data_IF_800109679061
#
_entry.id   IF_800109679061
#
_cell.length_a   1.000
_cell.length_b   1.000
_cell.length_c   1.000
_cell.angle_alpha   90.00
_cell.angle_beta   90.00
_cell.angle_gamma   90.00
#
_symmetry.space_group_name_H-M   'P 1'
#
loop_
_entity.id
_entity.type
_entity.pdbx_description
1 polymer ?
#
# COMPACT_ATOMS: atom_id res chain seq x y z
N UNK A 1 -16.44 -15.08 18.22
CA UNK A 1 -17.14 -14.81 19.45
C UNK A 1 -16.00 -14.89 20.43
N UNK A 2 -15.37 -15.69 20.51
CA UNK A 2 -13.66 -15.52 21.35
C UNK A 2 -12.40 -14.48 21.04
N UNK A 3 -12.60 -14.10 19.58
CA UNK A 3 -11.25 -13.03 19.50
C UNK A 3 -12.20 -12.12 19.82
N UNK A 4 -13.52 -11.60 19.77
CA UNK A 4 -13.91 -10.13 19.95
C UNK A 4 -13.45 -10.17 21.08
N UNK A 5 -14.27 -10.99 21.99
CA UNK A 5 -13.94 -10.80 23.84
C UNK A 5 -12.46 -10.12 23.95
N UNK A 6 -11.51 -11.54 23.53
CA UNK A 6 -10.23 -11.45 23.76
C UNK A 6 -9.59 -9.64 23.35
N UNK A 7 -10.20 -8.82 22.17
CA UNK A 7 -9.80 -7.74 21.56
C UNK A 7 -10.04 -6.52 22.25
N UNK A 8 -11.74 -6.94 23.22
CA UNK A 8 -12.38 -5.81 23.65
C UNK A 8 -11.87 -5.86 25.08
N UNK A 9 -11.31 -7.09 25.83
CA UNK A 9 -11.49 -7.12 27.50
C UNK A 9 -9.35 -6.86 27.11
N UNK A 10 -8.52 -6.81 26.42
CA UNK A 10 -7.09 -6.27 26.04
C UNK A 10 -6.96 -5.39 25.58
N UNK A 11 -7.58 -5.16 24.64
CA UNK A 11 -7.10 -3.57 24.03
C UNK A 11 -8.60 -2.42 24.54
N UNK A 12 -9.25 -2.53 23.48
CA UNK A 12 -10.70 -1.21 23.79
C UNK A 12 -11.23 -1.67 22.50
N UNK A 13 -12.70 -1.07 22.81
CA UNK A 13 -13.71 -1.31 21.84
C UNK A 13 -13.48 -0.88 20.06
N UNK A 14 -12.85 0.38 20.42
CA UNK A 14 -12.69 1.15 19.03
C UNK A 14 -11.53 0.42 18.13
N UNK A 15 -10.62 -0.20 18.36
CA UNK A 15 -9.61 -2.02 18.28
C UNK A 15 -10.59 -2.63 17.67
N UNK A 16 -11.51 -3.15 18.18
CA UNK A 16 -12.40 -4.24 17.99
C UNK A 16 -13.50 -4.24 16.91
N UNK A 17 -13.96 -2.63 16.62
CA UNK A 17 -14.84 -2.06 15.83
C UNK A 17 -14.30 -1.74 14.78
N UNK A 18 -12.99 -1.38 14.28
CA UNK A 18 -12.50 -0.93 13.16
C UNK A 18 -11.84 -2.44 12.54
N UNK A 19 -11.11 -3.33 13.78
CA UNK A 19 -10.87 -4.58 13.24
C UNK A 19 -11.93 -5.55 12.50
N UNK A 20 -13.57 -5.34 12.77
CA UNK A 20 -14.27 -5.91 12.40
C UNK A 20 -14.44 -4.99 11.41
N UNK A 21 -14.73 -3.75 11.44
CA UNK A 21 -14.80 -3.11 9.86
C UNK A 21 -13.76 -3.21 8.55
N UNK A 22 -12.78 -3.58 9.16
CA UNK A 22 -11.42 -3.80 7.91
C UNK A 22 -11.81 -5.33 7.69
N UNK A 23 -12.42 -6.45 7.92
CA UNK A 23 -12.61 -7.54 8.11
C UNK A 23 -13.83 -8.15 7.26
N UNK A 24 -15.16 -7.42 7.71
CA UNK A 24 -16.33 -6.84 6.90
C UNK A 24 -15.93 -6.29 5.26
N UNK A 25 -15.32 -5.67 5.25
CA UNK A 25 -14.90 -5.01 4.09
C UNK A 25 -13.99 -5.98 2.90
N UNK A 26 -12.52 -6.46 4.04
CA UNK A 26 -11.90 -7.56 3.22
C UNK A 26 -12.91 -8.50 2.43
N UNK A 27 -13.98 -9.21 3.78
CA UNK A 27 -14.50 -10.33 3.05
C UNK A 27 -15.68 -10.24 2.20
N UNK A 28 -16.00 -9.03 2.44
CA UNK A 28 -17.62 -8.94 1.71
C UNK A 28 -17.62 -8.36 0.49
N UNK A 29 -16.58 -6.69 0.67
CA UNK A 29 -16.69 -5.86 0.05
C UNK A 29 -15.34 -6.10 -1.28
N UNK A 30 -14.12 -6.78 -0.53
CA UNK A 30 -13.16 -7.18 -1.85
C UNK A 30 -13.38 -8.76 -2.19
N UNK A 31 -13.77 -9.38 -1.04
CA UNK A 31 -13.80 -10.93 -1.64
C UNK A 31 -14.73 -11.71 -2.47
N UNK A 32 -15.74 -10.94 -1.68
CA UNK A 32 -17.40 -11.57 -2.85
C UNK A 32 -17.22 -10.66 -3.88
N UNK A 33 -17.56 -8.99 -3.90
CA UNK A 33 -17.66 -8.14 -4.78
C UNK A 33 -16.87 -7.98 -5.93
N UNK A 34 -15.60 -7.02 -5.61
CA UNK A 34 -14.47 -6.63 -6.14
C UNK A 34 -13.60 -7.50 -6.84
N UNK A 35 -13.11 -8.50 -6.08
CA UNK A 35 -12.26 -9.45 -6.52
C UNK A 35 -12.25 -10.36 -8.08
N UNK A 36 -13.79 -10.93 -8.17
CA UNK A 36 -13.93 -11.51 -9.20
C UNK A 36 -14.63 -10.13 -10.32
N UNK A 37 -15.14 -9.29 -10.04
CA UNK A 37 -16.07 -8.01 -11.08
C UNK A 37 -14.92 -6.75 -11.36
N UNK A 38 -14.34 -6.34 -10.92
CA UNK A 38 -13.27 -4.83 -11.03
C UNK A 38 -11.74 -5.20 -11.22
N UNK A 39 -11.17 -4.48 -12.45
CA UNK A 39 -9.83 -4.13 -12.10
C UNK A 39 -9.42 -3.12 -10.81
N UNK A 40 -10.05 -2.60 -10.76
CA UNK A 40 -9.93 -1.80 -9.29
C UNK A 40 -9.79 -2.51 -7.73
N UNK A 41 -9.68 -4.18 -7.99
CA UNK A 41 -9.66 -4.73 -7.27
C UNK A 41 -8.30 -4.57 -6.10
N UNK A 42 -7.56 -4.17 -6.79
CA UNK A 42 -6.48 -4.30 -6.06
C UNK A 42 -6.15 -3.09 -5.07
N UNK A 43 -6.68 -1.71 -5.83
CA UNK A 43 -7.29 -0.39 -5.07
C UNK A 43 -7.47 -0.63 -4.00
N UNK A 44 -8.89 -0.88 -4.20
CA UNK A 44 -9.78 -0.82 -3.11
C UNK A 44 -9.76 -1.83 -1.88
N UNK A 45 -9.37 -3.20 -2.41
CA UNK A 45 -8.68 -4.25 -1.25
C UNK A 45 -7.35 -4.05 -1.12
N UNK A 46 -6.77 -3.34 -1.55
CA UNK A 46 -5.64 -2.63 -0.48
C UNK A 46 -5.68 -1.64 0.33
N UNK A 47 -6.78 -0.77 0.63
CA UNK A 47 -7.67 -0.32 1.95
C UNK A 47 -7.60 -1.54 2.74
N UNK A 48 -8.19 -2.57 2.87
CA UNK A 48 -8.28 -3.17 4.41
C UNK A 48 -6.72 -4.19 4.23
N UNK A 49 -5.77 -4.38 3.63
CA UNK A 49 -3.99 -4.21 3.62
C UNK A 49 -3.36 -3.28 4.01
N UNK A 50 -4.35 -2.27 4.04
CA UNK A 50 -3.38 -1.04 4.75
C UNK A 50 -3.73 -0.71 6.21
N UNK A 51 -4.87 -1.49 6.89
CA UNK A 51 -4.84 -0.90 7.87
C UNK A 51 -4.71 -1.04 9.39
N UNK A 52 -3.58 -2.24 8.81
CA UNK A 52 -2.71 -2.70 10.14
C UNK A 52 -2.11 -1.67 11.34
N UNK A 53 -1.71 -0.95 10.67
CA UNK A 53 -1.07 0.57 11.30
C UNK A 53 -1.84 1.23 12.04
N UNK A 54 -2.82 1.29 11.42
CA UNK A 54 -4.15 1.97 12.36
C UNK A 54 -4.77 1.39 13.20
N UNK A 55 -5.02 -0.16 13.02
CA UNK A 55 -5.60 -0.90 14.56
C UNK A 55 -4.15 -0.82 15.33
N UNK A 56 -2.86 -0.95 15.02
CA UNK A 56 -1.75 -1.01 15.96
C UNK A 56 -1.90 0.11 16.77
N UNK A 57 -2.00 1.39 16.35
CA UNK A 57 -2.21 2.60 16.64
C UNK A 57 -3.34 2.79 17.84
N UNK A 58 -4.67 2.33 17.35
CA UNK A 58 -5.82 2.79 18.31
C UNK A 58 -5.69 1.29 18.72
N UNK A 59 -4.51 0.33 19.32
CA UNK A 59 -4.53 -0.77 20.29
C UNK A 59 -4.07 -0.35 21.64
N UNK A 60 -2.92 1.09 21.13
CA UNK A 60 -2.47 1.64 22.55
C UNK A 60 -2.98 2.67 22.59
N UNK A 61 -2.85 3.48 21.84
CA UNK A 61 -3.91 5.18 21.65
C UNK A 61 -4.80 5.29 22.29
N UNK A 62 -5.99 4.25 21.72
CA UNK A 62 -7.59 4.02 21.70
C UNK A 62 -8.25 5.57 21.18
N UNK A 63 -7.24 5.90 20.03
CA UNK A 63 -7.66 7.19 19.34
C UNK A 63 -7.82 7.04 17.69
N UNK A 64 -8.30 7.64 16.84
CA UNK A 64 -8.00 7.73 15.45
C UNK A 64 -7.57 8.91 14.95
N UNK A 65 -6.12 9.19 15.49
CA UNK A 65 -5.49 10.44 15.08
C UNK A 65 -4.51 10.72 13.30
N UNK A 66 -3.98 11.86 13.03
CA UNK A 66 -3.59 11.93 11.46
C UNK A 66 -2.49 10.98 11.19
N UNK A 67 -0.98 10.57 12.36
CA UNK A 67 -0.49 9.60 12.15
C UNK A 67 -0.73 8.51 11.46
N UNK A 68 -1.65 7.82 12.57
CA UNK A 68 -1.91 6.02 11.87
C UNK A 68 -2.54 6.30 10.15
N UNK A 69 -3.32 7.44 10.15
CA UNK A 69 -3.94 7.23 8.87
C UNK A 69 -3.02 8.02 7.66
N UNK A 70 -1.92 8.66 8.03
CA UNK A 70 -0.69 8.99 6.46
C UNK A 70 -0.08 7.10 6.87
N UNK A 71 0.11 6.47 7.39
CA UNK A 71 0.57 4.96 7.69
C UNK A 71 -0.33 4.23 6.74
N UNK A 72 -1.24 4.20 7.31
CA UNK A 72 -2.62 3.66 5.86
C UNK A 72 -2.37 4.64 4.76
N UNK A 73 -2.28 5.34 4.74
CA UNK A 73 -2.22 5.91 3.24
C UNK A 73 -0.99 5.97 2.40
N UNK A 74 0.38 5.56 3.29
CA UNK A 74 1.41 5.44 2.47
C UNK A 74 1.49 3.95 2.20
N UNK A 75 0.55 3.12 2.70
CA UNK A 75 0.83 2.10 2.12
C UNK A 75 -0.36 1.69 1.29
N UNK A 76 -1.30 2.31 1.58
CA UNK A 76 -2.28 2.31 0.49
C UNK A 76 -2.24 2.61 -1.19
N UNK A 77 -1.38 4.39 -1.20
CA UNK A 77 -0.72 4.19 -2.31
C UNK A 77 0.24 3.38 -3.09
N UNK A 78 0.82 2.84 -2.18
CA UNK A 78 1.80 1.78 -2.65
C UNK A 78 1.68 0.46 -3.26
N UNK A 79 0.35 0.18 -2.80
CA UNK A 79 -0.53 -0.86 -2.56
C UNK A 79 -0.51 -1.33 -4.45
N UNK A 80 -1.28 0.00 -5.20
CA UNK A 80 -1.11 -0.49 -6.35
C UNK A 80 -0.09 -0.44 -7.40
N UNK A 81 1.01 0.31 -7.31
CA UNK A 81 2.53 0.56 -8.28
C UNK A 81 3.12 -1.04 -7.90
N UNK A 82 3.11 -1.83 -6.40
CA UNK A 82 3.53 -2.95 -6.01
C UNK A 82 2.56 -4.10 -7.07
N UNK A 83 1.56 -4.26 -6.63
CA UNK A 83 0.89 -5.48 -7.15
C UNK A 83 1.12 -5.59 -8.39
N UNK A 84 0.42 -4.41 -9.45
CA UNK A 84 0.53 -3.90 -11.08
C UNK A 84 1.84 -4.61 -11.29
N UNK A 85 2.82 -4.29 -10.46
CA UNK A 85 4.46 -5.21 -11.35
C UNK A 85 4.19 -6.14 -11.40
N UNK A 86 3.29 -6.98 -10.27
CA UNK A 86 3.50 -8.57 -10.00
C UNK A 86 2.52 -8.74 -11.17
N UNK A 87 1.45 -8.57 -11.28
CA UNK A 87 0.26 -8.57 -12.53
C UNK A 87 1.24 -8.45 -13.50
N UNK A 88 2.01 -7.40 -13.90
CA UNK A 88 2.35 -7.26 -15.18
C UNK A 88 3.08 -9.03 -16.42
N UNK A 89 4.12 -9.17 -15.47
CA UNK A 89 4.97 -10.25 -15.26
C UNK A 89 4.15 -11.68 -15.02
N UNK A 90 2.97 -11.72 -14.25
CA UNK A 90 2.23 -13.04 -14.15
C UNK A 90 0.96 -12.48 -15.01
N UNK A 91 0.68 -12.02 -16.22
CA UNK A 91 -0.46 -11.74 -16.58
C UNK A 91 -1.43 -13.07 -17.21
N UNK A 92 -0.73 -14.25 -17.93
CA UNK A 92 -0.67 -15.73 -18.24
C UNK A 92 -1.27 -16.06 -16.88
N UNK A 93 -0.91 -15.99 -15.86
CA UNK A 93 -1.26 -17.18 -14.85
C UNK A 93 -2.65 -16.29 -14.38
N UNK A 94 -2.64 -14.63 -13.99
CA UNK A 94 -4.03 -13.85 -13.48
C UNK A 94 -5.39 -14.06 -14.66
N UNK A 95 -4.84 -14.17 -16.07
CA UNK A 95 -5.84 -14.30 -16.84
C UNK A 95 -6.63 -16.26 -16.63
N UNK A 96 -5.96 -17.09 -16.74
CA UNK A 96 -6.22 -18.55 -16.43
C UNK A 96 -7.16 -18.39 -14.95
N UNK A 97 -6.50 -18.18 -14.30
CA UNK A 97 -7.23 -17.76 -12.79
C UNK A 97 -9.05 -17.07 -12.90
N UNK A 98 -9.17 -16.08 -14.33
CA UNK A 98 -10.39 -15.71 -14.26
C UNK A 98 -10.21 -14.26 -13.84
N UNK A 99 -9.31 -13.42 -12.97
CA UNK A 99 -9.61 -12.25 -12.37
C UNK A 99 -9.13 -11.00 -13.33
N UNK A 100 -10.14 -10.40 -13.35
CA UNK A 100 -10.18 -9.23 -14.42
C UNK A 100 -9.30 -8.24 -13.82
N UNK A 101 -7.48 -8.30 -14.13
CA UNK A 101 -6.51 -7.81 -12.91
C UNK A 101 -6.38 -6.11 -14.38
N UNK A 102 -6.04 -4.82 -13.80
CA UNK A 102 -5.59 -4.03 -14.53
C UNK A 102 -5.23 -4.29 -15.74
N UNK A 103 -3.93 -5.14 -16.04
CA UNK A 103 -2.98 -6.10 -17.41
C UNK A 103 -3.83 -6.53 -18.34
N UNK A 104 -4.95 -7.16 -17.99
CA UNK A 104 -5.83 -7.73 -18.80
C UNK A 104 -6.85 -7.10 -18.99
N UNK A 105 -7.56 -6.10 -18.26
CA UNK A 105 -8.71 -5.75 -18.34
C UNK A 105 -8.25 -4.27 -20.00
N UNK A 106 -7.52 -3.24 -19.54
CA UNK A 106 -6.82 -2.41 -20.21
C UNK A 106 -5.58 -2.66 -20.74
N UNK A 107 -5.06 -3.49 -20.41
CA UNK A 107 -3.46 -3.78 -21.47
C UNK A 107 -2.36 -2.95 -20.22
N UNK A 108 -1.29 -3.26 -21.20
CA UNK A 108 -0.03 -3.53 -20.36
C UNK A 108 0.07 -1.73 -19.98
N UNK A 109 -0.27 -0.87 -21.56
CA UNK A 109 0.87 0.48 -21.33
C UNK A 109 -0.59 1.32 -20.41
N UNK A 110 -1.45 0.95 -20.64
CA UNK A 110 -2.75 1.99 -19.23
C UNK A 110 -2.38 1.32 -18.06
N UNK A 111 -1.93 0.09 -17.62
CA UNK A 111 -1.02 -0.26 -16.35
C UNK A 111 0.26 1.05 -15.76
N UNK A 112 1.29 0.52 -16.84
CA UNK A 112 2.21 1.04 -16.73
C UNK A 112 2.19 2.63 -16.68
N UNK A 113 1.38 3.20 -17.13
CA UNK A 113 1.06 4.57 -16.73
C UNK A 113 0.22 4.75 -15.64
N UNK A 114 -0.65 4.04 -15.09
CA UNK A 114 -0.82 4.51 -13.50
C UNK A 114 -0.12 4.05 -12.45
N UNK A 115 0.36 3.34 -13.17
CA UNK A 115 1.85 2.96 -11.99
C UNK A 115 2.43 3.81 -11.69
N UNK A 116 3.10 4.65 -13.07
CA UNK A 116 3.60 6.00 -12.70
C UNK A 116 3.02 6.74 -12.28
N UNK A 117 1.84 7.14 -12.24
CA UNK A 117 0.85 8.24 -11.21
C UNK A 117 0.87 8.06 -10.36
N UNK A 118 0.79 6.67 -9.87
CA UNK A 118 0.91 6.20 -8.44
C UNK A 118 1.97 6.13 -7.35
N UNK A 119 2.97 6.32 -8.31
CA UNK A 119 4.53 6.57 -7.87
C UNK A 119 4.67 8.26 -7.47
N UNK A 120 4.03 8.55 -8.32
CA UNK A 120 4.26 10.10 -7.97
C UNK A 120 3.00 10.26 -6.71
N UNK A 121 2.06 10.42 -6.69
CA UNK A 121 1.16 10.02 -5.60
C UNK A 121 2.30 9.49 -4.08
N UNK A 122 2.49 8.53 -4.34
CA UNK A 122 3.06 7.53 -3.44
C UNK A 122 4.56 8.71 -2.99
N UNK A 123 5.04 9.50 -3.75
CA UNK A 123 6.00 10.25 -3.41
C UNK A 123 5.40 11.50 -2.71
N UNK A 124 4.15 12.16 -3.13
CA UNK A 124 3.54 13.24 -2.49
C UNK A 124 2.97 12.60 -1.08
N UNK A 125 2.19 11.24 -0.69
CA UNK A 125 2.24 11.32 0.55
C UNK A 125 3.21 10.31 1.42
N UNK A 126 4.27 10.05 0.87
CA UNK A 126 5.24 9.66 1.77
C UNK A 126 5.93 11.60 2.40
N UNK A 127 5.49 12.39 2.00
CA UNK A 127 6.37 13.99 2.60
C UNK A 127 5.14 14.22 3.52
N UNK A 128 4.28 14.12 3.30
CA UNK A 128 2.86 14.39 4.64
C UNK A 128 3.29 14.57 5.84
N UNK A 129 4.05 12.82 6.08
CA UNK A 129 4.72 12.95 8.04
C UNK A 129 5.50 14.13 8.00
N UNK A 130 6.00 14.51 6.95
CA UNK A 130 7.12 16.02 7.15
C UNK A 130 6.16 17.16 7.32
N UNK A 131 5.20 17.23 6.84
CA UNK A 131 4.52 18.22 5.97
C UNK A 131 3.26 18.29 7.84
N UNK A 132 3.26 17.58 8.48
CA UNK A 132 2.55 17.46 9.65
C UNK A 132 3.25 17.54 10.83
N UNK A 133 4.64 17.65 11.00
CA UNK A 133 5.94 17.39 11.37
C UNK A 133 5.70 16.45 12.70
N UNK A 134 5.40 15.41 11.67
CA UNK A 134 5.42 13.96 12.58
C UNK A 134 6.52 13.64 12.41
N UNK A 135 7.49 13.95 11.50
CA UNK A 135 8.58 13.46 11.03
C UNK A 135 9.98 14.65 11.07
N UNK A 136 10.78 14.59 10.97
CA UNK A 136 11.91 15.78 10.58
C UNK A 136 12.89 15.57 9.20
N UNK A 137 13.62 15.99 8.87
CA UNK A 137 14.63 16.13 7.67
C UNK A 137 15.13 15.09 7.31
N UNK A 138 15.52 14.12 8.20
CA UNK A 138 16.23 12.95 7.77
C UNK A 138 15.29 11.47 7.30
N UNK A 139 13.94 11.45 7.67
CA UNK A 139 12.97 10.82 7.14
C UNK A 139 12.20 11.16 5.68
N UNK A 140 12.43 12.93 5.67
CA UNK A 140 12.25 13.74 3.98
C UNK A 140 13.35 13.33 3.38
N UNK A 141 14.45 13.14 3.54
CA UNK A 141 15.87 12.60 2.59
C UNK A 141 15.67 11.41 2.18
N UNK A 142 15.63 10.50 2.83
CA UNK A 142 14.91 8.85 2.86
C UNK A 142 13.99 9.05 1.82
N UNK A 143 12.43 9.62 1.94
CA UNK A 143 11.22 9.45 1.24
C UNK A 143 11.31 9.65 0.08
N UNK A 144 11.91 11.35 -0.59
CA UNK A 144 12.50 11.79 -1.49
C UNK A 144 13.57 10.80 -2.38
N UNK A 145 14.74 10.38 -1.55
CA UNK A 145 15.75 9.31 -2.47
C UNK A 145 14.72 7.97 -2.83
N UNK A 146 14.28 7.43 -1.80
CA UNK A 146 13.39 6.31 -2.30
C UNK A 146 12.67 6.13 -3.62
N UNK A 147 11.65 7.55 -3.10
CA UNK A 147 10.65 7.63 -4.18
C UNK A 147 11.23 8.00 -5.62
N UNK A 148 12.17 9.09 -5.65
CA UNK A 148 12.56 9.19 -7.40
C UNK A 148 13.11 8.15 -7.81
N UNK A 149 13.71 7.27 -6.91
CA UNK A 149 14.19 5.85 -7.32
C UNK A 149 12.89 5.09 -7.50
N UNK A 150 12.48 5.17 -6.94
CA UNK A 150 11.27 4.36 -7.66
C UNK A 150 10.34 4.49 -8.86
N UNK A 151 10.19 5.80 -9.19
CA UNK A 151 9.51 6.46 -10.19
C UNK A 151 10.58 5.93 -11.36
N UNK A 152 12.29 6.54 -11.13
CA UNK A 152 12.80 5.78 -12.46
C UNK A 152 12.57 4.77 -12.58
N UNK A 153 12.67 3.52 -11.76
CA UNK A 153 12.40 2.27 -12.26
C UNK A 153 10.78 2.04 -12.85
N UNK A 154 10.09 2.79 -12.71
CA UNK A 154 8.83 2.62 -13.23
C UNK A 154 8.93 3.04 -14.82
N UNK A 155 9.29 4.37 -14.27
CA UNK A 155 9.78 5.41 -15.61
C UNK A 155 10.74 4.01 -16.80
N UNK A 156 11.47 3.64 -16.61
CA UNK A 156 12.11 2.72 -17.80
C UNK A 156 11.86 1.20 -17.83
N UNK A 157 10.53 0.95 -16.81
CA UNK A 157 9.96 -0.47 -17.62
C UNK A 157 8.84 0.67 -18.54
N UNK A 158 7.92 1.54 -18.05
CA UNK A 158 7.06 2.11 -19.13
C UNK A 158 7.80 2.46 -20.54
N UNK A 159 8.91 2.63 -20.54
CA UNK A 159 9.66 3.12 -21.95
C UNK A 159 10.08 2.04 -22.86
N UNK A 160 10.85 0.54 -22.02
CA UNK A 160 11.19 -0.82 -22.40
C UNK A 160 10.70 -1.46 -21.60
N UNK A 161 9.47 -1.95 -21.69
CA UNK A 161 9.05 -3.40 -21.02
C UNK A 161 10.18 -4.52 -21.38
N UNK A 162 10.27 -5.21 -20.04
CA UNK A 162 10.79 -6.99 -19.81
C UNK A 162 10.26 -7.07 -18.58
N UNK A 163 9.93 -8.36 -18.90
CA UNK A 163 9.72 -8.95 -17.37
C UNK A 163 10.38 -9.16 -16.13
N UNK A 164 11.66 -9.06 -16.49
CA UNK A 164 12.89 -8.72 -15.55
C UNK A 164 13.18 -6.93 -14.96
N UNK A 165 12.76 -5.96 -15.75
CA UNK A 165 12.33 -4.91 -14.80
C UNK A 165 11.41 -4.96 -14.04
N UNK A 166 9.99 -5.57 -14.35
CA UNK A 166 8.85 -5.61 -13.94
C UNK A 166 9.36 -6.55 -12.57
N UNK A 167 9.70 -7.09 -12.57
CA UNK A 167 10.06 -8.18 -11.57
C UNK A 167 11.33 -7.01 -10.63
N UNK A 168 12.30 -6.16 -11.52
CA UNK A 168 12.65 -5.35 -10.35
C UNK A 168 12.28 -4.18 -9.95
N UNK A 169 11.55 -3.64 -10.33
CA UNK A 169 10.15 -2.98 -9.81
C UNK A 169 9.29 -3.44 -8.48
N UNK A 170 8.86 -5.16 -8.74
CA UNK A 170 8.51 -6.11 -7.68
C UNK A 170 9.72 -5.69 -6.31
N UNK A 171 10.49 -6.32 -6.92
CA UNK A 171 11.18 -6.72 -5.53
C UNK A 171 11.27 -5.08 -4.96
N UNK A 172 11.99 -3.72 -5.67
CA UNK A 172 12.42 -3.13 -5.21
C UNK A 172 11.25 -2.04 -4.25
N UNK A 173 9.79 -2.02 -4.61
CA UNK A 173 8.56 -2.06 -4.10
C UNK A 173 8.70 -2.64 -2.72
N UNK A 174 9.44 -3.75 -2.40
CA UNK A 174 9.47 -4.10 -1.35
C UNK A 174 10.35 -3.31 -0.22
N UNK A 175 11.63 -3.66 -0.59
CA UNK A 175 12.58 -3.03 -0.26
C UNK A 175 12.63 -1.20 0.17
N UNK A 176 11.75 -0.47 -1.01
CA UNK A 176 11.26 0.56 -0.93
C UNK A 176 10.31 1.13 0.26
N UNK A 177 9.18 0.10 0.52
CA UNK A 177 8.58 0.46 1.76
C UNK A 177 9.32 -0.23 3.19
N UNK A 178 10.20 -1.16 3.40
CA UNK A 178 10.70 -1.45 4.37
C UNK A 178 11.82 -0.49 5.09
N UNK A 179 12.27 0.11 3.90
CA UNK A 179 13.61 1.34 4.28
C UNK A 179 12.59 2.63 4.67
N UNK A 180 11.35 2.71 4.20
CA UNK A 180 10.63 4.07 4.41
C UNK A 180 10.47 3.84 5.68
N UNK A 181 9.50 2.65 6.01
CA UNK A 181 9.28 2.52 7.34
C UNK A 181 10.87 2.50 8.75
N UNK A 182 11.27 2.04 8.29
CA UNK A 182 12.77 1.93 9.03
C UNK A 182 13.37 2.82 9.12
N UNK A 183 13.48 4.58 7.91
CA UNK A 183 13.84 5.58 8.39
C UNK A 183 12.73 6.41 9.35
N UNK A 184 11.37 5.81 9.30
CA UNK A 184 10.01 6.43 10.18
C UNK A 184 10.30 6.05 11.79
N UNK A 185 11.19 5.22 11.88
CA UNK A 185 11.42 4.68 13.23
C UNK A 185 12.95 5.32 13.34
N UNK A 186 13.75 5.24 12.38
CA UNK A 186 15.07 5.77 12.92
C UNK A 186 15.37 7.54 13.26
N UNK A 187 14.24 8.42 11.99
CA UNK A 187 13.60 9.79 12.18
C UNK A 187 13.45 9.81 14.00
N UNK A 188 12.51 8.72 14.40
CA UNK A 188 11.74 9.39 15.38
C UNK A 188 12.16 8.87 17.01
N UNK A 189 13.58 7.82 16.78
CA UNK A 189 14.32 8.05 18.09
C UNK A 189 15.59 8.59 17.61
N UNK A 190 15.71 8.85 16.73
CA UNK A 190 17.43 10.22 16.88
C UNK A 190 16.93 11.38 16.95
N UNK A 191 16.04 12.29 16.35
CA UNK A 191 15.19 13.32 16.55
C UNK A 191 13.97 13.90 17.03
#
# INVERSE_FOLDING_TARGET
ALGSAVLIVTTNVLTWALTLATFFGYSFIYTLYLKPNTPQNIVIGGAAGAMPPVLGWTAVANDVSAPPLLLFLIIFAWTPPHFWALALYRVEDYEKSGLPMLPITHGRDFTLLNMLLYTFILLGVSLLPVAIRMNSWLYAAAAVILGLRFIQLVWNLKNDYTDQKSKAVFRYSLTYLSLLFAALLVDHYLI
#
